data_IF_319676723782
#
_entry.id   IF_319676723782
#
_cell.length_a   1.000
_cell.length_b   1.000
_cell.length_c   1.000
_cell.angle_alpha   90.00
_cell.angle_beta   90.00
_cell.angle_gamma   90.00
#
_symmetry.space_group_name_H-M   'P 1'
#
loop_
_entity.id
_entity.type
_entity.pdbx_description
1 polymer ?
#
# COMPACT_ATOMS: atom_id res chain seq x y z
N UNK A 1 -3.47 -9.57 29.71
CA UNK A 1 -3.57 -7.98 29.13
C UNK A 1 -4.82 -8.52 27.98
N UNK A 2 -5.33 -7.61 27.27
CA UNK A 2 -5.88 -6.85 25.93
C UNK A 2 -5.58 -7.31 24.76
N UNK A 3 -6.25 -8.46 24.04
CA UNK A 3 -5.53 -8.57 22.52
C UNK A 3 -4.70 -6.89 22.03
N UNK A 4 -5.19 -5.85 22.31
CA UNK A 4 -4.90 -4.44 21.84
C UNK A 4 -3.80 -4.40 22.23
N UNK A 5 -3.51 -4.59 23.74
CA UNK A 5 -2.09 -4.04 24.98
C UNK A 5 -0.88 -5.26 24.12
N UNK A 6 -1.15 -6.41 23.94
CA UNK A 6 0.16 -7.84 23.09
C UNK A 6 0.24 -7.24 21.81
N UNK A 7 -1.27 -6.52 20.92
CA UNK A 7 -0.19 -6.48 20.00
C UNK A 7 0.33 -4.51 19.74
N UNK A 8 -0.20 -3.83 20.51
CA UNK A 8 1.17 -3.23 20.84
C UNK A 8 2.13 -3.27 21.14
N UNK A 9 2.27 -4.27 22.37
CA UNK A 9 3.87 -4.94 22.59
C UNK A 9 4.54 -5.28 21.58
N UNK A 10 4.21 -5.90 20.77
CA UNK A 10 4.88 -7.08 19.86
C UNK A 10 5.88 -5.85 18.65
N UNK A 11 4.67 -4.77 18.01
CA UNK A 11 4.76 -3.67 17.40
C UNK A 11 5.60 -2.39 17.88
N UNK A 12 5.88 -3.02 19.28
CA UNK A 12 6.61 -1.82 19.92
C UNK A 12 5.99 -0.47 20.02
N UNK A 13 4.92 -0.39 20.23
CA UNK A 13 4.02 0.74 19.51
C UNK A 13 3.90 1.88 20.92
N UNK A 14 3.59 0.68 22.08
CA UNK A 14 4.33 2.00 23.39
C UNK A 14 4.99 2.48 23.75
N UNK A 15 6.40 2.22 23.12
CA UNK A 15 8.15 2.21 23.32
C UNK A 15 8.32 3.29 22.35
N UNK A 16 7.49 3.22 20.71
CA UNK A 16 7.92 3.94 20.09
C UNK A 16 7.05 5.28 19.74
N UNK A 17 6.23 5.65 20.64
CA UNK A 17 5.17 6.53 20.76
C UNK A 17 5.26 7.31 19.34
N UNK A 18 3.99 7.14 18.29
CA UNK A 18 3.49 7.72 17.07
C UNK A 18 2.89 9.09 17.41
N UNK A 19 2.83 9.87 18.62
CA UNK A 19 2.15 10.40 18.81
C UNK A 19 0.27 10.77 18.87
N UNK A 20 0.19 9.47 18.02
CA UNK A 20 -1.61 8.91 18.24
C UNK A 20 -2.11 7.79 18.53
N UNK A 21 -2.74 7.68 18.94
CA UNK A 21 -3.25 6.12 19.73
C UNK A 21 -3.16 4.86 18.53
N UNK A 22 -2.92 4.16 18.38
CA UNK A 22 -3.29 3.18 17.16
C UNK A 22 -4.37 2.74 17.15
N UNK A 23 -5.48 2.28 17.77
CA UNK A 23 -6.89 1.95 17.61
C UNK A 23 -7.30 3.14 16.57
N UNK A 24 -7.34 4.54 17.24
CA UNK A 24 -7.89 5.28 16.46
C UNK A 24 -7.52 5.40 14.91
N UNK A 25 -6.04 5.59 14.69
CA UNK A 25 -5.48 5.00 13.38
C UNK A 25 -6.13 3.90 12.37
N UNK A 26 -5.96 3.02 13.00
CA UNK A 26 -6.04 1.91 12.30
C UNK A 26 -7.93 2.16 12.22
N UNK A 27 -8.77 2.67 12.88
CA UNK A 27 -10.22 2.87 12.45
C UNK A 27 -9.89 3.56 11.47
N UNK A 28 -9.61 4.82 11.47
CA UNK A 28 -9.26 5.48 10.74
C UNK A 28 -8.64 5.00 9.18
N UNK A 29 -7.82 4.21 9.30
CA UNK A 29 -7.26 3.86 8.01
C UNK A 29 -8.23 2.51 7.53
N UNK A 30 -9.28 1.64 8.29
CA UNK A 30 -10.32 1.08 8.01
C UNK A 30 -11.12 1.26 7.14
N UNK A 31 -11.38 3.05 7.54
CA UNK A 31 -12.87 4.05 7.32
C UNK A 31 -12.31 4.81 5.87
N UNK A 32 -10.66 5.32 6.02
CA UNK A 32 -10.82 6.48 4.62
C UNK A 32 -10.45 5.28 3.29
N UNK A 33 -9.81 4.08 3.16
CA UNK A 33 -9.49 3.02 2.28
C UNK A 33 -10.78 2.40 1.68
N UNK A 34 -11.97 2.51 2.49
CA UNK A 34 -13.37 1.89 1.99
C UNK A 34 -14.31 2.78 1.29
N UNK A 35 -14.21 3.97 2.54
CA UNK A 35 -15.10 4.96 1.57
C UNK A 35 -14.35 6.15 1.08
N UNK A 36 -13.36 6.43 0.91
CA UNK A 36 -12.48 7.49 -0.23
C UNK A 36 -11.71 6.25 -0.71
N UNK A 37 -10.75 5.87 -0.87
CA UNK A 37 -9.78 5.37 -2.02
C UNK A 37 -10.60 4.51 -3.04
N UNK A 38 -10.88 3.49 -2.88
CA UNK A 38 -11.60 2.30 -3.35
C UNK A 38 -12.40 3.07 -4.30
N UNK A 39 -13.26 4.08 -3.89
CA UNK A 39 -14.50 4.67 -4.37
C UNK A 39 -14.56 5.76 -5.01
N UNK A 40 -12.76 6.39 -5.24
CA UNK A 40 -12.44 7.51 -5.88
C UNK A 40 -11.60 7.19 -6.96
N UNK A 41 -10.87 5.47 -7.05
CA UNK A 41 -10.33 5.31 -7.58
C UNK A 41 -10.00 5.84 -9.42
N UNK A 42 -10.70 6.38 -9.62
CA UNK A 42 -11.34 7.06 -10.86
C UNK A 42 -10.91 8.28 -10.90
N UNK A 43 -10.74 9.19 -10.04
CA UNK A 43 -10.67 10.47 -9.99
C UNK A 43 -8.48 10.60 -8.83
N UNK A 44 -8.34 9.35 -8.52
CA UNK A 44 -7.06 9.17 -8.24
C UNK A 44 -6.06 8.65 -9.41
N UNK A 45 -6.72 7.94 -10.10
CA UNK A 45 -5.71 7.46 -11.50
C UNK A 45 -5.10 8.50 -12.70
N UNK A 46 -6.34 9.40 -12.87
CA UNK A 46 -5.69 10.38 -13.90
C UNK A 46 -3.57 10.96 -13.11
N UNK A 47 -3.70 12.22 -12.26
CA UNK A 47 -3.41 12.42 -11.19
C UNK A 47 -1.93 11.16 -11.03
N UNK A 48 -2.36 10.18 -10.33
CA UNK A 48 -1.40 9.10 -10.29
C UNK A 48 -0.82 8.58 -11.63
N UNK A 49 -1.25 8.44 -12.99
CA UNK A 49 -0.51 7.98 -13.90
C UNK A 49 0.33 8.79 -14.69
N UNK A 50 0.26 10.08 -14.56
CA UNK A 50 0.94 11.53 -15.24
C UNK A 50 2.19 11.45 -14.05
N UNK A 51 2.27 11.67 -12.84
CA UNK A 51 3.26 10.91 -11.61
C UNK A 51 4.55 9.72 -12.35
N UNK A 52 3.20 8.92 -12.27
CA UNK A 52 4.27 7.82 -12.44
C UNK A 52 5.23 7.52 -13.74
N UNK A 53 4.47 7.98 -14.53
CA UNK A 53 4.99 8.54 -15.83
C UNK A 53 6.18 8.90 -16.12
N UNK A 54 6.16 10.48 -15.88
CA UNK A 54 7.31 11.46 -15.04
C UNK A 54 8.41 10.43 -14.37
N UNK A 55 8.15 9.79 -13.47
CA UNK A 55 9.10 9.16 -12.53
C UNK A 55 9.85 7.77 -13.32
N UNK A 56 9.04 7.00 -14.15
CA UNK A 56 9.17 6.09 -14.72
C UNK A 56 10.46 6.56 -15.90
N UNK A 57 10.42 7.78 -16.65
CA UNK A 57 10.58 8.37 -17.75
C UNK A 57 11.85 8.94 -16.90
N UNK A 58 12.46 9.33 -15.39
CA UNK A 58 13.36 9.86 -14.71
C UNK A 58 14.28 8.70 -14.32
N UNK A 59 13.63 7.24 -13.85
CA UNK A 59 14.21 6.42 -13.63
C UNK A 59 15.31 5.56 -14.69
N UNK A 60 14.04 5.21 -15.85
CA UNK A 60 14.60 4.40 -16.69
C UNK A 60 15.04 4.80 -18.35
N UNK A 61 15.06 5.85 -19.00
CA UNK A 61 15.22 7.12 -19.38
C UNK A 61 13.60 7.84 -20.32
N UNK A 62 13.39 8.64 -20.91
CA UNK A 62 12.59 9.07 -22.03
C UNK A 62 13.25 8.39 -23.62
N UNK A 63 12.12 8.09 -24.11
CA UNK A 63 12.89 7.90 -25.78
C UNK A 63 12.74 8.60 -26.60
N UNK A 64 12.64 9.85 -26.05
CA UNK A 64 12.55 11.65 -27.07
C UNK A 64 13.49 12.59 -27.08
N UNK A 65 14.28 12.41 -25.57
CA UNK A 65 15.11 14.03 -25.18
C UNK A 65 17.13 13.21 -24.68
N UNK A 66 17.09 12.09 -25.08
CA UNK A 66 18.71 12.30 -24.73
C UNK A 66 19.21 11.64 -25.78
N UNK A 67 20.72 12.28 -25.72
CA UNK A 67 21.92 11.83 -26.44
C UNK A 67 22.44 10.00 -26.28
N UNK A 68 21.51 9.21 -25.83
CA UNK A 68 21.97 8.25 -25.25
C UNK A 68 20.76 7.46 -25.56
N UNK A 69 19.50 7.16 -26.48
CA UNK A 69 19.18 6.48 -27.12
C UNK A 69 19.41 4.81 -27.64
N UNK A 70 19.00 3.79 -26.87
CA UNK A 70 19.90 2.57 -27.49
C UNK A 70 21.01 2.12 -26.39
N UNK A 71 21.56 2.62 -24.83
CA UNK A 71 22.65 2.42 -24.21
C UNK A 71 21.88 2.13 -23.14
N UNK A 72 22.84 0.70 -22.72
CA UNK A 72 22.17 0.10 -21.31
C UNK A 72 22.34 0.60 -20.32
N UNK A 73 21.69 1.07 -19.28
CA UNK A 73 22.07 1.78 -17.77
C UNK A 73 22.09 0.53 -16.82
N UNK A 74 22.42 0.98 -16.14
CA UNK A 74 22.66 0.10 -15.04
C UNK A 74 21.48 0.39 -13.93
N UNK A 75 20.44 -0.48 -13.29
CA UNK A 75 19.56 0.38 -12.57
C UNK A 75 19.56 -0.57 -11.16
N UNK A 76 19.33 -0.46 -9.85
CA UNK A 76 18.93 -1.04 -8.95
C UNK A 76 17.63 -0.91 -8.70
N UNK A 77 17.08 -2.32 -9.25
CA UNK A 77 15.68 -2.27 -8.98
C UNK A 77 15.12 -1.56 -7.70
N UNK A 78 15.62 -2.51 -6.66
CA UNK A 78 14.64 -1.84 -5.36
C UNK A 78 14.42 -0.17 -5.59
N UNK A 79 15.48 0.49 -5.27
CA UNK A 79 15.62 1.79 -5.35
C UNK A 79 15.15 2.41 -6.60
N UNK A 80 14.57 1.95 -8.03
CA UNK A 80 13.98 2.63 -8.62
C UNK A 80 12.73 2.31 -8.40
N UNK A 81 11.82 1.19 -8.08
CA UNK A 81 10.71 1.20 -7.80
C UNK A 81 10.82 2.43 -6.29
N UNK A 82 11.37 2.50 -5.77
CA UNK A 82 10.94 3.54 -4.55
C UNK A 82 11.11 4.96 -5.36
N UNK A 83 11.85 5.20 -6.10
CA UNK A 83 11.73 6.52 -6.89
C UNK A 83 10.95 6.52 -7.75
N UNK A 84 9.89 5.60 -8.16
CA UNK A 84 8.75 5.65 -8.92
C UNK A 84 7.24 5.69 -7.92
N UNK A 85 7.36 4.89 -7.37
CA UNK A 85 5.87 4.44 -6.03
C UNK A 85 6.16 5.87 -4.56
N UNK A 86 7.10 6.20 -4.47
CA UNK A 86 6.61 6.99 -3.34
C UNK A 86 6.64 8.66 -3.62
N UNK A 87 6.73 8.84 -4.93
CA UNK A 87 6.39 10.27 -5.52
C UNK A 87 5.18 10.12 -6.04
N UNK A 88 4.79 8.85 -6.41
CA UNK A 88 3.39 8.56 -7.21
C UNK A 88 2.20 8.45 -6.02
N UNK A 89 2.73 8.02 -4.64
CA UNK A 89 1.40 7.45 -4.04
C UNK A 89 1.51 9.21 -3.30
N UNK A 90 2.55 9.75 -3.14
CA UNK A 90 2.42 11.15 -2.58
C UNK A 90 1.81 12.47 -3.04
N UNK A 91 1.67 12.26 -4.54
CA UNK A 91 1.00 12.91 -5.56
C UNK A 91 -0.81 12.48 -5.33
N UNK A 92 -1.27 11.58 -4.81
CA UNK A 92 -2.29 10.17 -4.27
C UNK A 92 -3.10 10.93 -3.02
N UNK A 93 -2.22 10.88 -2.24
CA UNK A 93 -2.39 11.54 -0.82
C UNK A 93 -2.12 12.93 -0.66
N UNK A 94 -1.59 13.63 -1.45
CA UNK A 94 -0.55 14.77 -0.66
C UNK A 94 -0.94 15.83 -1.77
N UNK A 95 -1.36 15.73 -3.20
CA UNK A 95 -1.19 16.84 -4.02
C UNK A 95 0.75 16.81 -5.03
N UNK A 96 0.28 18.01 -5.84
CA UNK A 96 1.02 17.60 -6.35
C UNK A 96 2.73 18.33 -5.79
N UNK A 97 2.29 19.43 -5.06
CA UNK A 97 3.48 20.24 -4.37
C UNK A 97 4.57 19.32 -3.80
N UNK A 98 3.90 18.75 -2.60
CA UNK A 98 4.34 17.56 -1.98
C UNK A 98 5.08 16.57 -2.81
N UNK A 99 4.29 16.07 -4.12
CA UNK A 99 4.90 14.94 -4.86
C UNK A 99 6.45 15.33 -5.26
N UNK A 100 6.50 16.28 -5.52
CA UNK A 100 7.43 16.88 -6.24
C UNK A 100 8.41 17.93 -5.63
N UNK A 101 8.63 17.84 -4.24
CA UNK A 101 9.32 18.13 -3.09
C UNK A 101 10.25 17.52 -2.53
N UNK A 102 11.45 17.50 -3.29
CA UNK A 102 12.61 16.38 -2.70
C UNK A 102 13.11 16.62 -1.24
N UNK A 103 12.99 17.22 -0.94
CA UNK A 103 12.96 17.58 0.33
C UNK A 103 12.31 16.84 1.82
N UNK A 104 10.69 17.53 1.49
CA UNK A 104 9.54 16.60 1.81
C UNK A 104 9.85 15.01 1.54
N UNK A 105 9.70 14.45 0.11
CA UNK A 105 10.27 13.16 0.09
C UNK A 105 10.92 12.71 0.69
N UNK A 106 12.42 13.35 1.00
CA UNK A 106 13.59 12.67 1.74
C UNK A 106 13.46 12.24 2.99
N UNK A 107 13.00 13.17 3.62
CA UNK A 107 12.37 13.67 5.27
C UNK A 107 10.77 12.79 5.55
N UNK A 108 10.41 12.29 4.47
CA UNK A 108 9.01 11.50 4.84
C UNK A 108 9.71 9.93 4.50
N UNK A 109 10.60 10.02 3.83
CA UNK A 109 11.18 8.32 3.70
C UNK A 109 11.89 8.12 4.82
N UNK A 110 12.96 9.02 5.23
CA UNK A 110 13.58 8.56 6.54
C UNK A 110 12.84 8.26 7.70
N UNK A 111 11.56 8.76 7.84
CA UNK A 111 10.64 8.85 8.93
C UNK A 111 10.40 7.25 8.61
N UNK A 112 9.35 6.64 7.71
CA UNK A 112 9.25 5.55 7.06
C UNK A 112 10.11 4.32 7.45
N UNK A 113 11.49 4.67 7.00
CA UNK A 113 12.73 3.32 7.36
C UNK A 113 12.59 3.90 9.29
N UNK A 114 13.12 4.70 9.91
CA UNK A 114 13.29 5.01 11.60
C UNK A 114 12.29 3.81 11.73
N UNK A 115 10.84 4.19 11.42
CA UNK A 115 9.31 3.34 11.95
C UNK A 115 9.62 2.21 11.55
N UNK A 116 9.81 1.70 10.47
CA UNK A 116 9.91 0.09 9.94
C UNK A 116 10.98 -0.81 11.11
N UNK A 117 12.26 -0.25 10.59
CA UNK A 117 13.25 -0.70 11.49
C UNK A 117 12.74 -0.50 12.99
N UNK A 118 12.54 0.30 13.27
CA UNK A 118 11.77 0.43 15.11
C UNK A 118 11.29 -0.46 15.50
N UNK A 119 9.70 -0.91 14.78
CA UNK A 119 8.72 -1.52 15.00
C UNK A 119 9.29 -3.30 14.71
N UNK A 120 10.14 -3.82 13.98
CA UNK A 120 11.11 -5.05 13.95
C UNK A 120 11.98 -4.69 14.99
N UNK A 121 13.01 -4.10 15.00
CA UNK A 121 13.94 -4.25 16.15
C UNK A 121 13.63 -4.49 17.51
N UNK A 122 12.90 -3.09 17.60
CA UNK A 122 11.96 -3.16 19.58
C UNK A 122 11.13 -3.82 19.09
N UNK A 123 10.47 -4.57 18.48
CA UNK A 123 9.44 -5.53 18.26
C UNK A 123 9.61 -7.27 19.06
N UNK A 124 10.99 -7.27 18.50
CA UNK A 124 11.41 -8.87 18.76
C UNK A 124 12.20 -9.33 19.49
N UNK A 125 12.69 -7.86 20.36
CA UNK A 125 13.21 -7.85 21.83
C UNK A 125 12.86 -8.07 22.96
N UNK A 126 13.42 -8.83 23.28
CA UNK A 126 13.04 -9.33 25.36
C UNK A 126 12.67 -7.61 25.76
N UNK A 127 11.44 -8.11 26.58
CA UNK A 127 11.21 -7.02 27.67
C UNK A 127 11.99 -6.29 28.25
N UNK A 128 13.21 -6.46 28.75
CA UNK A 128 14.31 -6.24 29.63
C UNK A 128 14.91 -4.67 28.38
N UNK A 129 15.50 -5.42 27.56
CA UNK A 129 15.99 -4.29 26.39
C UNK A 129 15.36 -3.62 25.41
N UNK A 130 13.68 -4.28 25.31
CA UNK A 130 13.03 -3.08 24.73
C UNK A 130 12.80 -1.90 25.01
N UNK A 131 13.40 -1.65 26.27
CA UNK A 131 13.14 -0.18 27.08
C UNK A 131 14.11 1.42 26.94
N UNK A 132 15.77 0.26 26.89
CA UNK A 132 16.65 1.05 26.77
C UNK A 132 16.98 0.94 24.96
N UNK A 133 16.90 0.59 24.35
CA UNK A 133 16.64 -0.15 22.47
C UNK A 133 15.91 0.82 22.23
N UNK A 134 14.70 1.17 23.10
CA UNK A 134 13.52 2.00 22.02
C UNK A 134 13.76 3.47 22.06
N UNK A 135 14.53 3.54 23.14
CA UNK A 135 15.20 5.43 23.39
C UNK A 135 16.10 5.74 22.67
N UNK A 136 17.04 5.03 21.92
CA UNK A 136 18.27 5.26 21.17
C UNK A 136 17.35 5.55 19.53
N UNK A 137 16.00 4.44 19.62
CA UNK A 137 15.61 4.08 18.00
C UNK A 137 14.68 5.41 18.12
N UNK A 138 14.30 5.80 19.41
CA UNK A 138 12.73 6.70 19.22
C UNK A 138 13.51 7.97 18.61
N UNK A 139 15.08 8.99 19.26
CA UNK A 139 15.93 10.09 18.92
C UNK A 139 15.19 10.25 17.05
N UNK A 140 16.45 9.56 16.17
CA UNK A 140 16.04 9.84 14.72
C UNK A 140 14.36 9.54 14.35
N UNK A 141 13.70 8.79 14.88
CA UNK A 141 11.85 9.09 14.69
C UNK A 141 11.51 9.95 14.96
N UNK A 142 11.78 10.54 16.12
CA UNK A 142 11.17 11.46 17.13
C UNK A 142 11.27 13.21 15.89
N UNK A 143 12.80 12.94 15.57
CA UNK A 143 13.47 13.83 14.65
C UNK A 143 12.89 14.01 13.17
N UNK A 144 12.46 13.04 12.79
CA UNK A 144 12.06 12.57 11.24
C UNK A 144 10.65 13.15 11.09
N UNK A 145 9.50 12.52 12.31
CA UNK A 145 8.43 12.67 12.48
C UNK A 145 7.86 14.35 12.65
N UNK A 146 9.07 15.07 13.54
CA UNK A 146 8.88 16.22 14.10
C UNK A 146 8.93 17.14 12.62
N UNK A 147 9.93 16.50 11.96
CA UNK A 147 10.58 17.37 10.51
C UNK A 147 9.01 16.91 9.40
N UNK A 148 9.05 16.08 9.00
CA UNK A 148 7.52 15.67 8.59
C UNK A 148 6.75 16.32 8.67
N UNK A 149 6.10 16.40 10.66
CA UNK A 149 4.90 17.52 10.18
C UNK A 149 5.05 18.74 10.73
N UNK A 150 6.63 19.55 10.61
CA UNK A 150 6.61 20.62 10.63
C UNK A 150 6.18 20.95 8.85
N UNK A 151 6.23 20.59 8.02
CA UNK A 151 5.99 20.42 6.98
C UNK A 151 4.79 20.37 6.12
N UNK A 152 4.03 19.07 6.76
CA UNK A 152 2.68 18.80 6.20
C UNK A 152 1.44 19.20 6.97
N UNK A 153 1.83 19.65 8.62
CA UNK A 153 0.62 20.39 9.29
C UNK A 153 0.20 21.45 8.41
N UNK A 154 1.16 22.37 7.86
CA UNK A 154 0.71 23.74 7.87
C UNK A 154 -0.41 23.51 6.35
N UNK A 155 0.35 22.45 5.61
CA UNK A 155 -0.04 22.15 4.60
C UNK A 155 -2.02 21.83 4.51
N UNK A 156 -1.84 20.74 5.17
CA UNK A 156 -2.96 20.09 6.10
C UNK A 156 -3.82 21.67 6.85
N UNK A 157 -3.40 22.08 7.53
CA UNK A 157 -4.36 23.65 8.06
C UNK A 157 -4.77 24.57 6.67
N UNK A 158 -3.73 24.95 5.81
CA UNK A 158 -4.56 25.57 4.59
C UNK A 158 -5.47 25.19 3.81
N UNK A 159 -5.59 23.16 3.43
CA UNK A 159 -6.30 22.96 2.85
C UNK A 159 -7.80 22.45 3.78
N UNK A 160 -7.77 23.00 4.94
CA UNK A 160 -8.79 22.31 6.11
C UNK A 160 -9.80 23.80 6.14
N UNK A 161 -9.00 24.95 6.43
CA UNK A 161 -9.30 26.47 5.87
C UNK A 161 -9.92 26.47 4.71
N UNK A 162 -9.41 26.45 3.71
CA UNK A 162 -10.18 26.62 2.25
C UNK A 162 -11.48 25.76 2.32
N UNK A 163 -11.79 24.30 2.56
CA UNK A 163 -12.79 23.91 2.84
C UNK A 163 -13.82 24.76 3.93
N UNK A 164 -13.76 25.61 4.74
CA UNK A 164 -14.79 25.88 5.52
C UNK A 164 -15.13 27.55 5.09
N UNK A 165 -14.11 27.85 4.08
CA UNK A 165 -14.34 29.35 3.65
C UNK A 165 -15.37 28.89 2.32
N UNK A 166 -14.86 27.67 1.35
CA UNK A 166 -15.80 27.24 0.06
C UNK A 166 -15.91 26.39 -0.13
N UNK A 167 -16.96 25.44 0.31
CA UNK A 167 -17.52 24.24 0.76
C UNK A 167 -17.51 23.75 -0.80
N UNK A 168 -16.88 22.61 -1.11
CA UNK A 168 -16.82 21.60 -2.52
C UNK A 168 -18.51 21.42 -2.48
N UNK A 169 -18.94 21.45 -3.93
CA UNK A 169 -20.07 20.55 -3.95
C UNK A 169 -19.99 18.99 -4.52
N UNK A 170 -20.44 18.39 -3.58
CA UNK A 170 -20.15 17.03 -3.78
C UNK A 170 -20.85 16.46 -4.73
N UNK A 171 -22.11 17.04 -5.60
CA UNK A 171 -22.54 16.87 -6.92
C UNK A 171 -21.35 17.28 -7.99
N UNK A 172 -20.78 18.24 -7.84
CA UNK A 172 -19.48 19.02 -9.12
C UNK A 172 -18.91 17.64 -10.12
N UNK A 173 -19.81 17.26 -11.06
CA UNK A 173 -18.61 16.40 -11.98
C UNK A 173 -17.23 16.83 -11.76
N UNK A 174 -17.03 17.64 -12.08
CA UNK A 174 -15.77 18.67 -12.05
C UNK A 174 -14.80 18.63 -10.71
N UNK A 175 -15.28 17.58 -9.79
CA UNK A 175 -14.61 18.03 -8.37
C UNK A 175 -13.57 17.37 -8.61
N UNK A 176 -12.09 17.83 -8.13
CA UNK A 176 -10.63 17.99 -7.67
C UNK A 176 -11.07 16.81 -6.51
N UNK A 177 -10.26 15.36 -6.66
CA UNK A 177 -10.01 14.91 -5.56
C UNK A 177 -9.01 15.48 -4.28
N UNK A 178 -8.87 15.63 -3.38
CA UNK A 178 -8.23 16.18 -2.34
C UNK A 178 -8.55 15.28 -1.20
N UNK A 179 -7.13 13.99 -0.76
CA UNK A 179 -7.17 13.15 0.41
C UNK A 179 -7.39 14.03 1.38
N UNK A 180 -7.00 15.45 1.47
CA UNK A 180 -6.68 15.81 2.86
C UNK A 180 -8.48 15.97 3.90
N UNK A 181 -9.19 16.51 2.48
CA UNK A 181 -10.50 16.57 2.55
C UNK A 181 -11.34 15.45 2.99
N UNK A 182 -10.76 14.35 2.54
CA UNK A 182 -11.39 13.08 2.75
C UNK A 182 -10.98 13.02 3.87
N UNK A 183 -10.01 12.81 4.65
CA UNK A 183 -9.48 12.70 5.77
C UNK A 183 -10.41 13.52 6.84
N UNK A 184 -10.90 14.57 6.32
CA UNK A 184 -11.16 15.69 7.49
C UNK A 184 -13.13 14.95 7.83
N UNK A 185 -13.23 14.76 6.43
CA UNK A 185 -15.01 14.05 6.39
C UNK A 185 -14.81 12.82 7.28
N UNK A 186 -14.20 12.23 7.01
CA UNK A 186 -13.79 10.53 7.71
C UNK A 186 -13.93 10.88 9.30
N UNK A 187 -12.68 11.88 9.50
CA UNK A 187 -12.93 12.37 11.14
C UNK A 187 -13.82 12.83 11.85
N UNK A 188 -14.88 13.93 11.21
CA UNK A 188 -15.85 14.40 11.50
C UNK A 188 -16.76 13.12 11.78
N UNK A 189 -17.34 12.30 10.95
CA UNK A 189 -17.96 11.01 11.34
C UNK A 189 -18.04 9.91 12.13
N UNK A 190 -17.03 10.13 12.94
CA UNK A 190 -16.34 8.93 13.68
C UNK A 190 -16.18 9.48 14.96
N UNK A 191 -16.38 10.38 15.26
CA UNK A 191 -17.04 11.09 16.58
C UNK A 191 -18.61 10.20 17.56
N UNK A 192 -17.98 9.76 18.72
CA UNK A 192 -19.22 9.02 19.14
C UNK A 192 -20.21 9.81 19.78
N UNK A 193 -21.62 9.64 19.03
CA UNK A 193 -22.88 10.15 19.35
C UNK A 193 -22.96 11.63 18.47
N UNK A 194 -22.53 11.70 16.97
CA UNK A 194 -22.96 12.88 16.10
C UNK A 194 -22.75 13.76 16.39
N UNK A 195 -21.99 14.39 17.68
CA UNK A 195 -21.68 15.95 17.74
C UNK A 195 -20.10 15.48 18.42
N UNK A 196 -19.07 15.63 17.05
CA UNK A 196 -17.72 15.98 17.74
C UNK A 196 -17.10 16.99 16.63
N UNK A 197 -16.06 17.04 16.85
CA UNK A 197 -14.74 18.51 16.40
C UNK A 197 -14.11 17.63 15.44
N UNK A 198 -13.89 17.90 14.18
CA UNK A 198 -12.72 17.72 13.28
C UNK A 198 -11.59 17.00 13.92
N UNK A 199 -11.31 16.46 13.42
CA UNK A 199 -9.71 15.93 14.32
C UNK A 199 -8.72 17.47 14.07
N UNK A 200 -7.70 17.45 14.98
CA UNK A 200 -6.91 18.69 14.04
C UNK A 200 -6.11 18.33 13.23
N UNK A 201 -5.09 19.26 12.23
CA UNK A 201 -4.77 19.03 11.02
C UNK A 201 -3.52 18.45 11.51
N UNK A 202 -2.74 18.72 12.75
CA UNK A 202 -1.91 17.22 13.04
C UNK A 202 -2.24 15.84 13.15
N UNK A 203 -3.25 15.58 13.74
CA UNK A 203 -3.90 14.55 13.44
C UNK A 203 -4.44 13.82 12.55
N UNK A 204 -4.95 14.72 11.05
CA UNK A 204 -5.24 14.23 10.03
C UNK A 204 -3.67 14.10 9.36
N UNK A 205 -2.57 14.58 9.44
CA UNK A 205 -0.97 14.84 9.42
C UNK A 205 -0.72 13.68 9.28
N UNK A 206 -0.91 12.95 11.01
CA UNK A 206 -0.19 11.50 10.84
C UNK A 206 -1.18 10.78 10.57
N UNK A 207 -2.13 10.44 10.37
CA UNK A 207 -3.26 9.80 9.57
C UNK A 207 -2.31 9.69 8.22
N UNK A 208 -2.58 10.25 7.15
CA UNK A 208 -1.57 10.09 6.24
C UNK A 208 -0.42 9.50 6.04
N UNK A 209 0.76 10.34 7.01
CA UNK A 209 1.72 9.56 7.27
C UNK A 209 1.67 8.40 7.30
N UNK A 210 0.96 7.84 8.17
CA UNK A 210 0.89 6.23 8.59
C UNK A 210 0.42 5.73 7.70
N UNK A 211 -0.61 6.47 6.67
CA UNK A 211 -1.25 5.69 5.23
C UNK A 211 -0.20 5.02 4.87
N UNK A 212 1.09 6.32 4.52
CA UNK A 212 1.89 6.25 3.11
C UNK A 212 2.83 5.91 3.36
N UNK A 213 3.28 4.77 5.15
CA UNK A 213 3.72 3.80 5.43
C UNK A 213 3.31 2.49 5.01
N UNK A 214 1.99 2.76 5.16
CA UNK A 214 1.82 0.87 4.91
C UNK A 214 1.43 0.83 3.42
N UNK A 215 1.20 1.84 2.10
CA UNK A 215 0.91 2.02 0.97
C UNK A 215 2.27 1.90 0.34
N UNK A 216 3.22 2.31 1.06
CA UNK A 216 4.65 2.29 -0.07
C UNK A 216 5.50 1.39 -0.15
N UNK A 217 5.76 0.99 1.23
CA UNK A 217 7.19 -0.11 1.63
C UNK A 217 6.68 -1.85 0.78
N UNK A 218 5.44 -2.16 1.25
CA UNK A 218 4.51 -3.20 0.61
C UNK A 218 4.83 -2.96 -0.99
N UNK A 219 4.12 -2.33 -1.99
CA UNK A 219 4.02 -1.67 -2.96
C UNK A 219 5.50 -2.19 -2.95
N UNK A 220 6.41 -1.30 -2.79
CA UNK A 220 8.01 -0.92 -3.80
C UNK A 220 8.86 -2.47 -3.41
N UNK A 221 8.14 -3.10 -2.30
CA UNK A 221 8.71 -4.44 -2.48
C UNK A 221 7.96 -5.65 -3.29
N UNK A 222 7.14 -5.29 -3.31
CA UNK A 222 5.76 -6.74 -4.35
C UNK A 222 6.40 -5.79 -5.88
N UNK A 223 6.73 -5.10 -6.03
CA UNK A 223 6.84 -4.43 -7.30
C UNK A 223 8.39 -4.71 -7.89
N UNK A 224 9.21 -4.93 -6.88
CA UNK A 224 10.41 -4.99 -6.97
C UNK A 224 10.38 -7.08 -7.53
N UNK A 225 9.88 -7.92 -6.40
CA UNK A 225 9.55 -9.20 -6.86
C UNK A 225 8.97 -9.55 -7.85
N UNK A 226 8.11 -8.35 -8.12
CA UNK A 226 7.05 -9.20 -9.79
C UNK A 226 7.94 -8.86 -10.95
N UNK A 227 8.61 -7.63 -11.19
CA UNK A 227 10.15 -7.81 -12.11
C UNK A 227 10.80 -8.89 -12.14
N UNK A 228 11.22 -9.30 -11.02
CA UNK A 228 12.59 -10.46 -10.85
C UNK A 228 11.71 -11.85 -10.98
N UNK A 229 10.13 -11.81 -10.90
CA UNK A 229 9.64 -12.69 -10.83
C UNK A 229 9.79 -12.74 -12.83
N UNK A 230 9.01 -12.17 -13.14
CA UNK A 230 9.13 -11.74 -14.88
C UNK A 230 10.48 -11.89 -15.43
N UNK A 231 11.77 -11.59 -14.66
CA UNK A 231 12.72 -12.01 -15.45
C UNK A 231 13.25 -13.14 -15.43
N UNK A 232 12.86 -13.94 -14.70
CA UNK A 232 13.26 -15.47 -14.19
C UNK A 232 12.29 -16.62 -14.85
N UNK A 233 11.20 -15.64 -15.15
CA UNK A 233 10.39 -16.85 -16.08
C UNK A 233 11.31 -17.43 -17.50
N UNK A 234 10.67 -18.63 -18.28
CA UNK A 234 11.95 -19.00 -19.03
C UNK A 234 10.83 -18.10 -20.66
N UNK A 235 11.67 -18.08 -21.43
CA UNK A 235 12.00 -17.20 -22.83
C UNK A 235 11.18 -17.85 -23.50
N UNK A 236 10.77 -19.23 -23.41
CA UNK A 236 9.75 -19.79 -24.07
C UNK A 236 8.21 -19.27 -23.93
N UNK A 237 7.92 -19.20 -22.68
CA UNK A 237 6.56 -18.66 -22.15
C UNK A 237 6.06 -17.31 -22.81
N UNK A 238 7.56 -16.73 -23.27
CA UNK A 238 7.44 -15.15 -23.41
C UNK A 238 6.27 -14.23 -22.65
N UNK A 239 6.29 -14.34 -21.48
CA UNK A 239 5.58 -13.27 -20.75
C UNK A 239 5.19 -12.07 -20.76
N UNK A 240 6.58 -11.11 -21.35
CA UNK A 240 6.56 -9.55 -21.19
C UNK A 240 6.01 -9.56 -22.80
N UNK A 241 6.40 -10.20 -23.77
CA UNK A 241 5.29 -10.27 -24.51
C UNK A 241 3.67 -9.80 -24.75
N UNK A 242 3.15 -11.13 -23.93
CA UNK A 242 1.90 -11.53 -23.64
C UNK A 242 1.01 -10.26 -22.76
N UNK A 243 2.02 -9.81 -22.00
CA UNK A 243 1.54 -8.51 -20.79
C UNK A 243 1.64 -7.65 -21.63
N UNK A 244 2.41 -7.43 -22.82
CA UNK A 244 2.61 -6.01 -23.65
C UNK A 244 1.40 -6.18 -24.71
N UNK A 245 1.04 -7.36 -24.89
CA UNK A 245 -0.15 -7.58 -25.71
C UNK A 245 -1.60 -6.87 -25.68
N UNK A 246 -1.75 -7.59 -24.59
CA UNK A 246 -2.74 -7.49 -23.04
C UNK A 246 -2.96 -6.14 -23.23
N UNK A 247 -1.82 -5.48 -22.63
CA UNK A 247 -1.79 -3.59 -22.86
C UNK A 247 -2.16 -3.00 -23.75
N UNK A 248 -1.94 -3.46 -25.46
CA UNK A 248 -1.82 -3.05 -26.20
C UNK A 248 -3.61 -3.18 -26.50
N UNK A 249 -4.35 -4.66 -25.85
CA UNK A 249 -5.97 -4.62 -26.60
C UNK A 249 -6.80 -3.77 -25.83
N UNK A 250 -6.41 -3.85 -24.60
CA UNK A 250 -7.11 -3.24 -23.78
C UNK A 250 -6.90 -1.85 -23.15
N UNK A 251 -5.73 -1.10 -23.28
CA UNK A 251 -5.30 0.37 -22.60
C UNK A 251 -4.96 1.68 -23.80
N UNK A 252 -5.06 0.72 -25.06
CA UNK A 252 -4.61 1.33 -26.73
C UNK A 252 -6.39 1.69 -27.30
N UNK A 253 -6.57 2.60 -27.57
CA UNK A 253 -7.98 2.55 -28.38
C UNK A 253 -7.65 2.61 -29.64
N UNK A 254 -8.49 1.50 -30.09
CA UNK A 254 -8.16 1.25 -31.93
C UNK A 254 -9.08 1.87 -32.70
N UNK A 255 -9.89 2.68 -32.16
CA UNK A 255 -11.33 3.37 -33.34
C UNK A 255 -11.17 4.79 -33.14
N UNK A 256 -9.99 5.15 -32.71
CA UNK A 256 -9.34 6.74 -33.21
C UNK A 256 -9.36 6.64 -34.69
N UNK A 257 -10.28 7.10 -35.20
CA UNK A 257 -10.15 7.58 -36.59
C UNK A 257 -8.89 8.40 -37.10
N UNK A 258 -8.09 8.32 -38.13
CA UNK A 258 -6.71 8.58 -38.48
C UNK A 258 -6.46 9.95 -38.74
N UNK A 259 -7.43 10.80 -38.53
CA UNK A 259 -7.15 12.58 -38.66
C UNK A 259 -6.54 13.46 -37.11
N UNK A 260 -6.73 12.75 -35.89
CA UNK A 260 -5.88 13.50 -34.87
C UNK A 260 -5.39 12.78 -33.82
N UNK A 261 -4.09 12.71 -34.83
CA UNK A 261 -3.04 12.09 -34.01
C UNK A 261 -2.37 12.46 -33.31
N UNK A 262 -2.38 13.61 -32.49
CA UNK A 262 -2.29 14.21 -31.48
C UNK A 262 -2.66 14.17 -30.08
N UNK A 263 -2.28 13.23 -29.21
CA UNK A 263 -1.92 13.15 -28.04
C UNK A 263 -3.26 12.45 -26.87
N UNK A 264 -4.43 11.57 -27.35
CA UNK A 264 -5.40 10.93 -26.77
C UNK A 264 -5.91 9.89 -26.88
N UNK A 265 -4.57 9.25 -26.98
CA UNK A 265 -5.45 7.79 -28.01
C UNK A 265 -4.77 6.06 -26.80
N UNK A 266 -4.76 7.00 -25.14
CA UNK A 266 -4.00 5.98 -24.45
C UNK A 266 -4.84 6.00 -23.00
N UNK A 267 -5.44 4.81 -22.84
CA UNK A 267 -6.58 4.69 -21.47
C UNK A 267 -5.76 4.67 -20.28
N UNK A 268 -4.31 4.87 -20.20
CA UNK A 268 -3.68 4.28 -18.63
C UNK A 268 -4.08 5.05 -18.00
N UNK A 269 -4.85 6.37 -17.86
CA UNK A 269 -5.22 7.12 -17.58
C UNK A 269 -6.38 7.12 -16.39
N UNK A 270 -7.09 5.90 -17.30
CA UNK A 270 -8.35 5.60 -16.67
C UNK A 270 -8.32 4.16 -15.72
N UNK A 271 -9.06 3.69 -14.78
CA UNK A 271 -9.04 3.07 -13.72
C UNK A 271 -9.46 1.73 -14.51
N UNK A 272 -11.38 2.11 -15.15
CA UNK A 272 -11.96 1.12 -14.83
C UNK A 272 -11.33 -0.43 -16.42
N UNK A 273 -10.24 0.21 -17.40
CA UNK A 273 -10.19 -0.98 -18.32
C UNK A 273 -8.93 -1.55 -17.40
N UNK A 274 -8.22 -1.22 -16.06
CA UNK A 274 -7.24 -2.35 -15.45
C UNK A 274 -8.14 -3.78 -15.34
N UNK A 275 -9.34 -3.66 -15.11
CA UNK A 275 -9.90 -4.78 -14.74
C UNK A 275 -10.22 -5.88 -15.73
N UNK A 276 -10.16 -5.24 -16.76
CA UNK A 276 -10.15 -6.15 -18.07
C UNK A 276 -8.58 -6.82 -18.59
N UNK A 277 -7.80 -7.41 -17.37
CA UNK A 277 -6.18 -7.26 -17.49
C UNK A 277 -6.10 -9.01 -17.22
N UNK A 278 -6.90 -9.82 -17.18
CA UNK A 278 -6.19 -11.15 -16.52
C UNK A 278 -5.33 -11.52 -16.40
N UNK A 279 -4.15 -11.35 -17.69
CA UNK A 279 -2.70 -12.13 -17.40
C UNK A 279 -1.93 -11.16 -16.44
N UNK A 280 -2.08 -9.59 -16.73
CA UNK A 280 -1.52 -8.81 -15.39
C UNK A 280 -1.96 -8.85 -14.13
N UNK A 281 -2.90 -9.54 -13.55
CA UNK A 281 -4.11 -9.51 -12.71
C UNK A 281 -3.70 -11.02 -12.49
N UNK A 282 -3.47 -12.05 -12.83
CA UNK A 282 -2.73 -13.54 -12.88
C UNK A 282 -1.25 -13.63 -12.09
N UNK A 283 -0.60 -12.63 -12.70
CA UNK A 283 0.91 -12.42 -12.76
C UNK A 283 1.17 -11.68 -10.80
N UNK A 284 0.71 -10.51 -11.10
CA UNK A 284 0.66 -9.94 -9.69
C UNK A 284 -0.51 -11.04 -8.45
N UNK A 285 -0.99 -11.96 -8.34
CA UNK A 285 -1.45 -12.86 -7.62
C UNK A 285 -0.64 -14.09 -7.87
N UNK A 286 0.50 -14.50 -8.63
CA UNK A 286 1.22 -15.51 -8.92
C UNK A 286 2.47 -15.16 -7.36
N UNK A 287 2.89 -13.75 -8.14
CA UNK A 287 4.12 -13.20 -7.18
C UNK A 287 3.31 -13.04 -5.92
N UNK A 288 2.67 -12.57 -5.72
CA UNK A 288 2.32 -12.72 -3.48
C UNK A 288 1.32 -13.99 -3.25
N UNK A 289 1.33 -15.13 -3.97
CA UNK A 289 1.86 -16.51 -3.09
C UNK A 289 2.74 -16.93 -3.75
N UNK A 290 4.09 -16.97 -3.97
CA UNK A 290 5.29 -16.72 -4.34
C UNK A 290 6.21 -16.38 -3.54
N UNK A 291 6.21 -14.80 -3.65
CA UNK A 291 7.34 -14.20 -2.56
C UNK A 291 5.69 -13.30 -1.84
N UNK A 292 4.97 -13.84 -0.86
CA UNK A 292 4.22 -13.13 0.25
C UNK A 292 5.03 -11.88 0.88
N UNK A 293 4.85 -10.75 0.86
CA UNK A 293 4.98 -9.53 1.61
C UNK A 293 4.92 -10.88 3.44
N UNK A 294 4.36 -11.17 4.12
CA UNK A 294 3.81 -11.69 4.90
C UNK A 294 4.22 -13.16 4.84
N UNK A 295 4.96 -13.60 5.43
CA UNK A 295 5.03 -15.18 5.72
C UNK A 295 4.11 -15.83 6.76
N UNK A 296 3.79 -14.80 7.68
CA UNK A 296 2.33 -15.19 8.72
C UNK A 296 1.03 -14.22 9.04
N UNK A 297 0.27 -15.04 9.05
CA UNK A 297 -0.91 -13.93 8.70
C UNK A 297 -2.06 -14.21 9.90
N UNK A 298 -2.92 -12.84 10.04
CA UNK A 298 -4.34 -13.14 11.20
C UNK A 298 -3.91 -13.80 11.96
N UNK A 299 -2.73 -12.60 12.94
CA UNK A 299 -2.28 -12.79 14.30
C UNK A 299 -3.32 -12.41 15.82
N UNK A 300 -3.45 -12.91 16.02
CA UNK A 300 -4.43 -13.03 17.44
C UNK A 300 -3.96 -13.57 18.20
N UNK A 301 -4.37 -13.03 19.69
CA UNK A 301 -4.22 -13.44 20.98
C UNK A 301 -5.64 -13.83 21.41
N UNK A 302 -4.87 -14.79 22.13
CA UNK A 302 -6.18 -15.63 22.64
C UNK A 302 -6.65 -14.52 24.22
N UNK A 303 -7.90 -13.86 24.28
CA UNK A 303 -7.81 -13.16 25.81
C UNK A 303 -8.83 -14.00 25.98
N UNK A 304 -9.56 -14.96 26.10
CA UNK A 304 -10.49 -15.72 27.02
C UNK A 304 -9.52 -16.01 28.19
N UNK A 305 -10.32 -15.98 29.13
CA UNK A 305 -9.67 -16.53 30.98
C UNK A 305 -9.19 -18.01 30.28
N UNK A 306 -10.57 -18.74 29.81
CA UNK A 306 -11.18 -20.14 29.66
C UNK A 306 -9.99 -20.53 28.74
N UNK A 307 -9.47 -19.86 28.29
CA UNK A 307 -8.61 -20.00 26.80
C UNK A 307 -9.71 -20.64 25.77
N UNK A 308 -9.00 -21.14 24.55
CA UNK A 308 -9.88 -21.33 23.66
C UNK A 308 -9.36 -23.33 22.97
N UNK A 309 -10.60 -23.92 22.55
CA UNK A 309 -10.19 -25.60 21.86
C UNK A 309 -9.93 -24.91 20.02
N UNK A 310 -8.91 -25.67 20.05
CA UNK A 310 -8.73 -25.56 18.31
C UNK A 310 -9.98 -26.33 17.94
N UNK A 311 -10.91 -26.27 16.37
CA UNK A 311 -11.35 -27.26 15.69
C UNK A 311 -10.40 -28.40 15.49
N UNK A 312 -11.09 -29.63 15.70
CA UNK A 312 -10.46 -30.80 15.46
C UNK A 312 -9.35 -30.84 16.38
N UNK A 313 -8.89 -30.26 17.48
CA UNK A 313 -7.98 -30.97 18.05
C UNK A 313 -7.89 -30.99 20.10
N UNK A 314 -7.22 -31.88 20.55
CA UNK A 314 -7.53 -32.18 21.96
C UNK A 314 -6.64 -30.95 22.73
N UNK A 315 -5.60 -29.90 22.07
CA UNK A 315 -5.50 -28.76 22.39
C UNK A 315 -6.41 -27.61 22.63
N UNK A 316 -5.91 -27.24 23.75
CA UNK A 316 -6.69 -25.86 24.67
C UNK A 316 -5.74 -24.71 24.52
N UNK A 317 -6.19 -23.99 23.75
CA UNK A 317 -4.72 -22.99 23.71
C UNK A 317 -4.85 -21.85 25.20
N UNK A 318 -4.40 -21.49 26.12
CA UNK A 318 -4.38 -20.83 26.97
C UNK A 318 -4.48 -19.28 26.98
N UNK A 319 -4.90 -18.56 27.22
CA UNK A 319 -5.24 -16.71 27.49
C UNK A 319 -3.65 -16.38 27.37
N UNK A 320 -3.37 -15.74 26.35
CA UNK A 320 -2.27 -15.03 25.96
C UNK A 320 -1.47 -15.76 25.26
N UNK A 321 -2.03 -16.92 24.79
CA UNK A 321 -1.08 -17.62 23.75
C UNK A 321 -1.69 -16.66 22.64
N UNK A 322 -1.03 -17.24 21.24
CA UNK A 322 -0.61 -16.26 19.79
C UNK A 322 -1.30 -17.39 19.04
N UNK A 323 -2.23 -17.05 18.23
CA UNK A 323 -3.01 -17.55 17.11
C UNK A 323 -2.85 -16.94 15.28
N UNK A 324 -1.88 -17.62 14.53
CA UNK A 324 -1.62 -17.32 13.25
C UNK A 324 -2.04 -18.20 12.34
N UNK A 325 -1.66 -17.48 10.99
CA UNK A 325 -2.00 -18.82 9.85
C UNK A 325 -0.46 -18.92 9.07
N UNK A 326 -0.20 -19.79 8.60
CA UNK A 326 1.25 -19.70 7.81
C UNK A 326 1.01 -19.57 6.36
N UNK A 327 1.14 -18.04 5.86
CA UNK A 327 0.67 -18.05 5.16
C UNK A 327 1.48 -18.62 4.76
N UNK A 328 2.74 -18.27 3.88
CA UNK A 328 3.81 -19.23 3.36
C UNK A 328 3.39 -20.39 3.22
N UNK A 329 3.30 -21.26 4.32
CA UNK A 329 2.78 -22.40 4.39
C UNK A 329 1.66 -23.28 3.00
N UNK A 330 0.35 -22.35 3.22
CA UNK A 330 -0.67 -22.25 2.54
C UNK A 330 -0.53 -22.51 1.18
N UNK A 331 0.45 -21.00 0.83
CA UNK A 331 0.19 -20.98 -0.34
C UNK A 331 1.65 -21.75 -1.17
N UNK A 332 2.66 -22.56 -0.30
CA UNK A 332 3.23 -23.73 -1.09
C UNK A 332 2.83 -25.07 -0.69
N UNK A 333 1.57 -24.93 -0.36
CA UNK A 333 0.69 -26.53 -0.03
C UNK A 333 0.26 -27.04 -1.32
N UNK A 334 0.58 -28.57 -1.30
CA UNK A 334 0.21 -29.10 -2.76
C UNK A 334 -1.30 -29.30 -2.33
N UNK A 335 -1.99 -29.35 -1.29
CA UNK A 335 -3.53 -29.90 -1.47
C UNK A 335 -4.16 -28.76 -1.86
N UNK A 336 -3.52 -27.38 -2.30
CA UNK A 336 -3.97 -26.29 -3.05
C UNK A 336 -3.61 -25.38 -4.12
N UNK A 337 -2.24 -25.81 -4.46
CA UNK A 337 -1.56 -25.88 -5.56
C UNK A 337 -0.68 -26.49 -6.73
N UNK A 338 -1.28 -27.03 -7.27
CA UNK A 338 -0.36 -28.04 -8.34
C UNK A 338 0.90 -27.06 -8.71
N UNK A 339 1.88 -27.84 -8.09
CA UNK A 339 3.91 -27.23 -8.46
C UNK A 339 3.89 -26.53 -7.39
N UNK A 340 3.19 -26.58 -6.45
CA UNK A 340 3.55 -24.95 -5.55
C UNK A 340 4.80 -24.19 -5.36
N UNK A 341 5.98 -25.42 -5.80
CA UNK A 341 7.57 -24.71 -5.57
C UNK A 341 7.91 -24.12 -6.90
N UNK A 342 7.09 -24.21 -7.76
CA UNK A 342 7.24 -23.38 -9.71
C UNK A 342 5.95 -22.32 -9.81
N UNK A 343 6.81 -21.08 -9.78
CA UNK A 343 6.46 -19.66 -10.46
C UNK A 343 5.57 -20.35 -11.86
N UNK A 344 4.42 -19.71 -11.82
CA UNK A 344 3.41 -20.12 -13.12
C UNK A 344 2.96 -18.76 -13.76
N UNK A 345 3.57 -17.49 -14.38
CA UNK A 345 2.61 -16.45 -14.17
C UNK A 345 1.39 -16.40 -14.71
N UNK A 346 0.39 -17.17 -15.46
CA UNK A 346 -0.47 -17.35 -15.57
C UNK A 346 -1.41 -18.46 -15.52
N UNK A 347 -1.06 -19.00 -13.86
CA UNK A 347 -2.15 -19.60 -13.45
C UNK A 347 -3.24 -19.81 -13.05
N UNK A 348 -3.90 -18.49 -13.04
CA UNK A 348 -5.45 -18.09 -12.61
C UNK A 348 -6.30 -17.91 -13.93
N UNK A 349 -5.23 -17.59 -15.27
CA UNK A 349 -5.64 -17.31 -16.80
C UNK A 349 -7.17 -18.19 -16.72
N UNK A 350 -6.71 -19.71 -16.51
CA UNK A 350 -8.13 -21.05 -17.15
C UNK A 350 -8.67 -21.30 -16.09
N UNK A 351 -8.37 -20.87 -14.72
CA UNK A 351 -8.67 -20.90 -13.40
C UNK A 351 -10.16 -20.98 -13.22
N UNK A 352 -10.33 -21.75 -12.23
CA UNK A 352 -12.26 -21.71 -11.72
C UNK A 352 -11.66 -20.62 -10.33
N UNK A 353 -10.77 -20.50 -9.84
CA UNK A 353 -10.36 -19.60 -8.89
C UNK A 353 -10.23 -18.19 -9.80
N UNK A 354 -10.78 -17.25 -8.84
CA UNK A 354 -10.54 -15.75 -9.31
C UNK A 354 -9.08 -15.43 -10.08
N UNK A 355 -9.18 -14.93 -10.99
CA UNK A 355 -7.80 -13.96 -11.58
C UNK A 355 -7.73 -12.91 -10.70
N UNK A 356 -8.36 -11.76 -10.54
CA UNK A 356 -8.52 -10.81 -9.72
C UNK A 356 -7.27 -11.01 -8.69
N UNK A 357 -6.35 -10.48 -8.42
CA UNK A 357 -4.81 -10.11 -7.65
C UNK A 357 -5.31 -9.77 -6.34
N UNK A 358 -6.07 -8.68 -5.88
CA UNK A 358 -6.82 -8.28 -5.28
C UNK A 358 -7.86 -8.78 -4.13
N UNK A 359 -8.65 -10.00 -4.35
CA UNK A 359 -9.54 -11.03 -3.90
C UNK A 359 -8.89 -11.96 -3.14
N UNK A 360 -8.58 -12.16 -1.78
CA UNK A 360 -8.23 -13.09 -1.13
C UNK A 360 -9.39 -14.57 -1.23
N UNK A 361 -8.82 -15.30 -0.82
CA UNK A 361 -9.43 -16.81 -0.86
C UNK A 361 -8.97 -17.31 0.61
N UNK A 362 -9.81 -18.51 1.34
CA UNK A 362 -9.03 -19.35 2.34
C UNK A 362 -8.02 -19.75 1.92
N UNK A 363 -7.14 -19.65 0.73
CA UNK A 363 -6.01 -20.35 0.20
C UNK A 363 -5.18 -19.16 -0.12
N UNK A 364 -5.78 -18.36 -0.64
CA UNK A 364 -4.97 -17.09 -0.88
C UNK A 364 -4.84 -15.96 -0.25
N UNK A 365 -3.71 -15.92 0.68
CA UNK A 365 -4.10 -14.84 1.51
C UNK A 365 -3.12 -13.47 1.55
N UNK A 366 -2.76 -13.01 0.10
CA UNK A 366 -1.76 -11.93 -0.56
C UNK A 366 -2.12 -10.48 0.63
N UNK A 367 -3.60 -10.31 0.69
CA UNK A 367 -4.08 -9.09 1.09
C UNK A 367 -4.41 -9.26 2.58
N UNK A 368 -4.10 -10.62 2.94
CA UNK A 368 -4.79 -11.19 4.51
C UNK A 368 -5.92 -11.89 4.18
N UNK A 369 -7.24 -12.01 4.94
CA UNK A 369 -8.74 -12.83 5.22
C UNK A 369 -9.28 -12.37 6.19
N UNK A 370 -10.74 -12.16 5.74
CA UNK A 370 -11.48 -11.47 6.86
C UNK A 370 -11.72 -10.42 7.04
N UNK A 371 -12.23 -10.30 8.22
CA UNK A 371 -12.60 -8.33 8.87
C UNK A 371 -11.47 -7.63 8.44
N UNK A 372 -10.46 -7.91 8.68
CA UNK A 372 -8.91 -7.26 8.56
C UNK A 372 -8.19 -7.64 7.62
N UNK A 373 -8.76 -8.02 6.22
CA UNK A 373 -7.97 -7.99 4.91
C UNK A 373 -7.84 -6.50 4.74
N UNK A 374 -7.18 -6.20 3.71
CA UNK A 374 -6.72 -4.93 3.09
C UNK A 374 -7.89 -4.80 1.59
#
# INVERSE_FOLDING_TARGET
MSSYGVRQERHAVKYLHMGIEQATTMHFIERISGDALARNLHLLQPPMYAELQRCIDRVFGSSGTSSKEGEWIEVKVYSAFEDIVFPAMTRALLGLELSRDDHFLGVFRRYIMALGLGTIFVGELPKLLKGVVARVVRLPLLYYRNKTLGILTPVVQRELTRLDETPVDENDPNKEYNFIWQCAKVSEKNTVGGVGTRASAAVIAEWIMSLGFAGSSSTVIQATNLLLDIANCPAEEQVVLRLRREAQSVLVNKESDAHDKEANDSMWHLAAPFRNMPLADSLIRESLRFHPILIKGLTKEVVSKDGIALPGSAVRMPAGSWVGVPVLGIHRDERFYTDPQVYQPFRYVDSAESVNAGKPTPTYLGFGYGKHAW
#
